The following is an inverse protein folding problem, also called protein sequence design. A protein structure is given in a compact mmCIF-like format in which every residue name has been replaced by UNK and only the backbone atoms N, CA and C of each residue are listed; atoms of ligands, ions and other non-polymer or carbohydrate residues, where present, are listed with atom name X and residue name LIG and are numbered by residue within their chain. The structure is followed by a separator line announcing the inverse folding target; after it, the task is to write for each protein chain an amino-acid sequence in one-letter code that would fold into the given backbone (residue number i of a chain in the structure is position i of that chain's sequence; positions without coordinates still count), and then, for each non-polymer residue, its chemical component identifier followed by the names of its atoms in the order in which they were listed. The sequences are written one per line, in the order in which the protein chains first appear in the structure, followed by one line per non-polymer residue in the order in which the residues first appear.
data_IF_813218734646
#
_entry.id   IF_813218734646
#
_cell.length_a   1.000
_cell.length_b   1.000
_cell.length_c   1.000
_cell.angle_alpha   90.00
_cell.angle_beta   90.00
_cell.angle_gamma   90.00
#
_symmetry.space_group_name_H-M   'P 1'
#
loop_
_entity.id
_entity.type
_entity.pdbx_description
1 polymer ?
#
# COMPACT_ATOMS: atom_id res chain seq x y z
N UNK A 1 -3.79 24.75 -1.30
CA UNK A 1 -3.67 23.69 -1.23
C UNK A 1 -2.82 22.86 -0.13
N UNK A 2 -3.63 21.96 0.85
CA UNK A 2 -3.06 21.55 1.84
C UNK A 2 -1.68 20.68 1.74
N UNK A 3 -0.56 20.52 2.17
CA UNK A 3 0.68 19.94 1.54
C UNK A 3 0.51 18.49 2.42
N UNK A 4 0.58 17.42 1.41
CA UNK A 4 0.66 16.14 2.43
C UNK A 4 1.96 16.04 3.46
N UNK A 5 1.62 15.79 4.55
CA UNK A 5 2.58 15.66 5.57
C UNK A 5 3.14 13.68 5.41
N UNK A 6 4.43 14.13 5.54
CA UNK A 6 5.24 13.21 5.55
C UNK A 6 5.09 12.49 7.58
N UNK A 7 4.88 11.55 7.78
CA UNK A 7 4.73 10.63 9.06
C UNK A 7 6.26 11.10 9.21
N UNK A 8 6.35 11.63 10.90
CA UNK A 8 7.13 11.34 11.32
C UNK A 8 7.51 10.02 12.41
N UNK A 9 8.77 9.84 12.42
CA UNK A 9 9.41 8.74 12.99
C UNK A 9 8.42 7.73 13.97
N UNK A 10 7.81 8.46 14.74
CA UNK A 10 6.85 7.78 15.70
C UNK A 10 5.88 7.95 15.14
N UNK A 11 5.12 8.83 14.32
CA UNK A 11 4.03 8.57 13.78
C UNK A 11 3.89 7.15 12.87
N UNK A 12 5.31 7.46 12.17
CA UNK A 12 5.25 6.19 11.38
C UNK A 12 5.72 4.80 11.83
N UNK A 13 6.22 4.39 12.93
CA UNK A 13 5.90 3.65 14.15
C UNK A 13 4.80 2.98 14.74
N UNK A 14 3.78 4.02 15.22
CA UNK A 14 2.41 3.84 15.61
C UNK A 14 1.72 3.29 14.21
N UNK A 15 1.70 3.96 12.87
CA UNK A 15 0.59 3.70 11.90
C UNK A 15 1.29 2.25 11.22
N UNK A 16 2.45 1.86 11.58
CA UNK A 16 2.90 0.19 10.47
C UNK A 16 2.25 -0.40 12.08
N UNK A 17 1.65 -0.67 12.95
CA UNK A 17 1.92 -1.62 14.05
C UNK A 17 0.06 -1.29 13.50
N UNK A 18 -0.63 -0.93 13.01
CA UNK A 18 -2.04 -1.43 12.68
C UNK A 18 -2.27 -1.88 11.27
N UNK A 19 -0.50 -1.89 10.39
CA UNK A 19 -0.74 -2.96 9.10
C UNK A 19 0.84 -4.14 9.70
N UNK A 20 0.48 -4.54 10.53
CA UNK A 20 1.35 -5.78 10.39
C UNK A 20 1.91 -6.17 9.33
N UNK A 21 0.88 -7.06 8.56
CA UNK A 21 1.37 -7.52 7.36
C UNK A 21 2.00 -6.80 6.00
N UNK A 22 2.51 -5.33 6.14
CA UNK A 22 3.33 -4.69 5.77
C UNK A 22 4.55 -4.38 6.11
N UNK A 23 5.74 -4.68 5.22
CA UNK A 23 7.17 -4.37 5.60
C UNK A 23 7.50 -2.86 5.48
N UNK A 24 8.15 -2.25 5.87
CA UNK A 24 8.84 -0.91 6.14
C UNK A 24 10.39 -1.21 4.95
N UNK A 25 10.30 -0.56 3.77
CA UNK A 25 11.53 -0.25 3.36
C UNK A 25 12.93 -0.17 4.17
N UNK A 26 13.97 -0.29 3.81
CA UNK A 26 14.80 -0.23 4.08
C UNK A 26 15.40 1.24 4.54
N UNK A 27 14.53 1.94 3.17
CA UNK A 27 15.50 3.53 3.47
C UNK A 27 13.64 4.12 4.08
N UNK A 28 13.09 3.72 4.66
CA UNK A 28 11.85 4.34 5.43
C UNK A 28 11.14 4.81 4.24
N UNK A 29 10.67 4.61 2.98
CA UNK A 29 10.05 5.43 2.16
C UNK A 29 8.85 5.05 1.90
N UNK A 30 8.82 3.79 2.24
CA UNK A 30 7.80 2.77 1.22
C UNK A 30 7.17 1.87 2.32
N UNK A 31 5.97 1.05 2.16
CA UNK A 31 5.87 -0.38 2.67
C UNK A 31 5.40 -0.87 1.41
N UNK A 32 5.46 -2.34 2.02
CA UNK A 32 5.23 -3.29 1.11
C UNK A 32 4.33 -4.76 1.55
N UNK A 33 3.37 -5.29 0.77
CA UNK A 33 3.47 -6.74 0.92
C UNK A 33 3.44 -7.80 -0.04
N UNK A 34 3.56 -8.85 -0.14
CA UNK A 34 3.55 -10.12 -1.33
C UNK A 34 2.37 -10.83 -1.09
N UNK A 35 1.61 -10.94 -1.75
CA UNK A 35 0.41 -11.85 -1.67
C UNK A 35 0.15 -12.86 -3.24
N UNK A 36 0.26 -14.50 -2.68
CA UNK A 36 -0.35 -15.38 -3.71
C UNK A 36 -1.85 -15.52 -3.39
N UNK A 37 -2.41 -15.97 -4.57
CA UNK A 37 -3.60 -16.30 -5.04
C UNK A 37 -3.47 -17.64 -5.46
N UNK A 38 -4.66 -18.52 -5.33
CA UNK A 38 -4.69 -19.62 -5.83
C UNK A 38 -4.46 -19.69 -7.88
N UNK A 39 -4.59 -18.30 -8.61
CA UNK A 39 -4.64 -18.95 -9.62
C UNK A 39 -4.69 -17.34 -10.04
N UNK A 40 -4.31 -17.20 -11.36
CA UNK A 40 -4.05 -15.67 -12.50
C UNK A 40 -5.47 -14.97 -12.05
N UNK A 41 -6.57 -15.38 -12.09
CA UNK A 41 -7.81 -14.37 -12.11
C UNK A 41 -8.00 -14.28 -10.75
N UNK A 42 -7.92 -15.57 -9.73
CA UNK A 42 -7.68 -14.73 -8.55
C UNK A 42 -6.97 -13.58 -8.02
N UNK A 43 -6.12 -13.54 -8.68
CA UNK A 43 -4.94 -12.32 -8.31
C UNK A 43 -5.13 -11.20 -9.34
N UNK A 44 -5.83 -11.66 -10.40
CA UNK A 44 -6.37 -10.20 -10.68
C UNK A 44 -7.04 -9.57 -10.27
N UNK A 45 -8.35 -10.50 -10.16
CA UNK A 45 -9.61 -9.70 -9.14
C UNK A 45 -9.20 -9.01 -8.23
N UNK A 46 -8.70 -9.43 -7.29
CA UNK A 46 -8.10 -8.85 -6.24
C UNK A 46 -7.71 -7.85 -6.87
N UNK A 47 -6.58 -7.34 -7.72
CA UNK A 47 -6.09 -6.44 -8.09
C UNK A 47 -6.89 -5.53 -8.95
N UNK A 48 -7.63 -5.62 -9.78
CA UNK A 48 -9.17 -4.90 -10.03
C UNK A 48 -9.66 -4.45 -8.85
N UNK A 49 -10.09 -4.81 -7.97
CA UNK A 49 -10.45 -4.16 -6.60
C UNK A 49 -9.75 -3.24 -6.20
N UNK A 50 -8.19 -3.64 -6.00
CA UNK A 50 -7.29 -2.66 -5.61
C UNK A 50 -7.06 -1.19 -6.34
N UNK A 51 -7.21 -1.55 -8.09
CA UNK A 51 -6.68 -0.06 -8.80
C UNK A 51 -8.54 0.74 -8.53
N UNK A 52 -9.65 0.17 -7.80
CA UNK A 52 -10.52 0.76 -7.86
C UNK A 52 -10.85 1.46 -6.54
N UNK A 53 -10.05 1.11 -5.67
CA UNK A 53 -9.71 1.80 -4.48
C UNK A 53 -8.41 2.82 -4.77
N UNK A 54 -7.80 2.76 -5.05
CA UNK A 54 -6.35 3.55 -5.57
C UNK A 54 -6.92 4.76 -6.42
N UNK A 55 -7.86 4.58 -7.26
CA UNK A 55 -8.40 5.14 -8.11
C UNK A 55 -9.61 6.25 -7.26
N UNK A 56 -9.86 5.78 -6.30
CA UNK A 56 -10.84 6.42 -5.69
C UNK A 56 -10.20 7.60 -4.64
N UNK A 57 -9.04 6.93 -3.90
CA UNK A 57 -8.35 7.91 -2.65
C UNK A 57 -7.28 8.83 -3.80
N UNK A 58 -7.35 8.79 -4.74
CA UNK A 58 -6.52 9.15 -5.96
C UNK A 58 -4.95 9.16 -5.72
N UNK A 59 -4.57 7.46 -4.85
CA UNK A 59 -3.28 7.49 -4.68
C UNK A 59 -3.09 6.26 -4.80
N UNK A 60 -2.30 5.80 -5.90
CA UNK A 60 -2.04 4.75 -6.84
C UNK A 60 -0.92 4.07 -6.29
N UNK A 61 -0.89 2.40 -6.40
CA UNK A 61 0.45 1.77 -5.56
C UNK A 61 1.22 1.57 -6.98
N UNK A 62 2.11 1.35 -6.21
CA UNK A 62 3.53 0.69 -7.63
C UNK A 62 3.52 -0.69 -7.04
N UNK A 63 3.57 -1.51 -7.93
CA UNK A 63 2.56 -2.95 -7.96
C UNK A 63 3.31 -3.69 -9.31
N UNK A 64 3.50 -5.04 -9.17
CA UNK A 64 3.61 -5.93 -10.23
C UNK A 64 3.19 -7.27 -9.92
N UNK A 65 3.15 -8.21 -11.20
CA UNK A 65 1.68 -9.55 -10.93
C UNK A 65 2.84 -10.22 -11.79
N UNK A 66 2.70 -11.71 -11.11
CA UNK A 66 3.14 -12.32 -11.92
C UNK A 66 2.40 -13.70 -11.80
N UNK A 67 1.60 -14.47 -12.73
CA UNK A 67 0.84 -15.27 -12.35
C UNK A 67 -0.61 -15.26 -11.20
N UNK A 68 -0.13 -15.95 -9.87
CA UNK A 68 -0.86 -16.24 -9.17
C UNK A 68 -0.30 -15.12 -8.05
N UNK A 69 0.99 -14.35 -8.44
CA UNK A 69 1.76 -13.77 -7.23
C UNK A 69 1.01 -11.78 -7.71
N UNK A 70 0.80 -11.01 -6.52
CA UNK A 70 0.65 -9.42 -6.42
C UNK A 70 1.82 -8.92 -5.55
N UNK A 71 2.55 -8.05 -5.53
CA UNK A 71 3.72 -7.60 -5.18
C UNK A 71 3.61 -5.83 -5.37
N UNK A 72 2.83 -5.23 -3.92
CA UNK A 72 2.55 -4.27 -3.85
C UNK A 72 3.41 -3.19 -2.74
N UNK A 73 3.57 -2.05 -3.31
CA UNK A 73 4.38 -1.23 -2.66
C UNK A 73 3.54 0.25 -2.69
N UNK A 74 3.55 0.86 -1.56
CA UNK A 74 3.29 2.47 -1.17
C UNK A 74 3.89 3.38 -0.46
N UNK A 75 3.56 4.51 -1.18
CA UNK A 75 4.57 5.62 -0.75
C UNK A 75 4.29 6.36 -1.34
N UNK A 76 4.60 7.84 -0.94
CA UNK A 76 3.98 8.98 -1.31
C UNK A 76 4.86 10.27 -1.66
N UNK A 77 4.92 10.11 -2.88
CA UNK A 77 6.01 11.10 -3.69
C UNK A 77 5.78 12.41 -2.89
N UNK A 78 5.09 13.14 -2.83
CA UNK A 78 4.71 14.59 -2.82
C UNK A 78 4.87 14.62 -0.91
N UNK A 79 5.46 13.87 -0.45
CA UNK A 79 5.02 13.94 0.69
C UNK A 79 6.86 13.43 1.33
N UNK A 80 7.31 12.92 0.33
CA UNK A 80 8.89 12.94 0.56
C UNK A 80 9.05 11.12 1.19
N UNK A 81 8.23 10.37 1.30
CA UNK A 81 8.38 9.42 2.17
C UNK A 81 6.53 8.68 2.65
N UNK A 82 6.45 7.48 3.78
CA UNK A 82 4.88 7.46 4.01
C UNK A 82 4.22 8.76 4.44
N UNK A 83 2.89 8.81 4.69
CA UNK A 83 2.21 9.40 4.80
C UNK A 83 0.83 8.61 5.00
N UNK A 84 -0.33 9.46 6.34
CA UNK A 84 -1.43 8.58 6.02
C UNK A 84 -2.00 8.18 5.25
N UNK A 85 -2.01 8.66 3.86
CA UNK A 85 -2.71 8.18 2.70
C UNK A 85 -2.09 6.58 2.12
N UNK A 86 -0.92 6.24 2.67
CA UNK A 86 -0.27 4.90 2.60
C UNK A 86 -0.80 3.99 3.46
N UNK A 87 -1.10 4.28 4.63
CA UNK A 87 -1.78 3.48 5.75
C UNK A 87 -2.70 3.31 5.44
N UNK A 88 -3.94 4.01 4.82
CA UNK A 88 -5.40 4.41 4.80
C UNK A 88 -5.52 3.27 3.58
N UNK A 89 -4.72 3.24 2.51
CA UNK A 89 -5.03 2.17 1.20
C UNK A 89 -4.30 0.93 1.95
N UNK A 90 -3.51 0.48 2.70
CA UNK A 90 -3.31 -0.28 3.28
C UNK A 90 -3.97 -0.78 3.75
N UNK A 91 -5.01 -0.30 4.99
CA UNK A 91 -6.13 -1.10 5.64
C UNK A 91 -7.15 -1.44 4.46
N UNK A 92 -7.55 -0.67 3.21
CA UNK A 92 -8.29 -0.53 2.80
C UNK A 92 -7.94 -1.87 1.87
N UNK A 93 -6.94 -2.32 1.25
CA UNK A 93 -6.34 -3.19 0.37
C UNK A 93 -6.66 -4.79 1.38
N UNK A 94 -6.34 -4.22 2.94
CA UNK A 94 -6.31 -6.12 3.42
C UNK A 94 -7.60 -5.95 3.77
N UNK A 95 -8.69 -5.15 3.74
CA UNK A 95 -10.21 -5.30 4.24
C UNK A 95 -10.91 -6.25 3.02
N UNK A 96 -9.91 -6.38 1.89
CA UNK A 96 -10.13 -7.61 0.73
C UNK A 96 -9.84 -8.55 0.76
N UNK A 97 -9.17 -8.88 1.81
CA UNK A 97 -8.69 -10.30 1.83
C UNK A 97 -9.16 -10.74 2.87
#
# INVERSE_FOLDING_TARGET
MPRIARLSDEERAQALSTVPAWRLSDDASGISRSLRFDDFVAAFGFMSKVALLAERADHHPEWSNVYNRVDIRLTTHDAGGLSARDIALAKAIDALL
#
